data_IF_787298718588
#
_entry.id   IF_787298718588
#
_cell.length_a   1.000
_cell.length_b   1.000
_cell.length_c   1.000
_cell.angle_alpha   90.00
_cell.angle_beta   90.00
_cell.angle_gamma   90.00
#
_symmetry.space_group_name_H-M   'P 1'
#
loop_
_entity.id
_entity.type
_entity.pdbx_description
1 polymer ?
#
# COMPACT_ATOMS: atom_id res chain seq x y z
N UNK A 1 -31.29 -22.79 41.49
CA UNK A 1 -29.84 -21.95 41.66
C UNK A 1 -29.89 -21.14 40.48
N UNK A 2 -29.18 -20.16 40.69
CA UNK A 2 -28.36 -19.84 39.51
C UNK A 2 -27.11 -20.19 39.21
N UNK A 3 -26.67 -20.24 38.06
CA UNK A 3 -25.20 -20.70 37.45
C UNK A 3 -24.58 -19.64 37.09
N UNK A 4 -23.29 -19.17 37.78
CA UNK A 4 -22.19 -18.44 37.35
C UNK A 4 -21.10 -18.91 36.76
N UNK A 5 -21.71 -18.03 35.05
CA UNK A 5 -21.00 -18.26 34.22
C UNK A 5 -19.60 -17.87 33.90
N UNK A 6 -18.22 -18.36 33.66
CA UNK A 6 -17.34 -17.62 33.54
C UNK A 6 -17.35 -18.29 31.66
N UNK A 7 -16.83 -16.89 31.44
CA UNK A 7 -16.89 -16.41 30.05
C UNK A 7 -15.33 -15.62 29.47
N UNK A 8 -15.24 -16.44 28.58
CA UNK A 8 -14.24 -16.27 28.05
C UNK A 8 -14.85 -14.86 26.41
N UNK A 9 -13.59 -13.98 25.76
CA UNK A 9 -14.24 -13.20 24.63
C UNK A 9 -13.30 -13.65 23.35
N UNK A 10 -13.74 -13.83 22.25
CA UNK A 10 -12.89 -14.10 21.49
C UNK A 10 -13.02 -13.18 20.29
N UNK A 11 -12.16 -12.31 19.71
CA UNK A 11 -12.24 -11.66 18.69
C UNK A 11 -11.94 -12.68 17.47
N UNK A 12 -12.99 -12.09 16.25
CA UNK A 12 -13.05 -12.61 14.33
C UNK A 12 -12.48 -10.97 14.04
N UNK A 13 -11.65 -10.68 13.34
CA UNK A 13 -12.25 -9.67 11.87
C UNK A 13 -12.31 -9.98 10.66
N UNK A 14 -13.91 -10.09 10.77
CA UNK A 14 -14.61 -10.83 9.64
C UNK A 14 -14.60 -9.96 8.23
N UNK A 15 -14.45 -10.48 6.91
CA UNK A 15 -14.26 -9.90 5.61
C UNK A 15 -15.94 -9.51 5.64
N UNK A 16 -16.33 -8.70 5.77
CA UNK A 16 -17.63 -8.27 5.54
C UNK A 16 -18.15 -7.79 3.77
N UNK A 17 -17.11 -7.20 2.68
CA UNK A 17 -17.08 -7.19 1.48
C UNK A 17 -15.93 -6.94 0.90
N UNK A 18 -15.41 -7.39 -0.51
CA UNK A 18 -14.28 -7.63 -1.35
C UNK A 18 -14.42 -6.83 -2.88
N UNK A 19 -14.82 -6.13 -3.16
CA UNK A 19 -15.01 -5.48 -4.60
C UNK A 19 -13.81 -5.29 -5.22
N UNK A 20 -14.52 -5.16 -6.49
CA UNK A 20 -13.08 -4.70 -7.98
C UNK A 20 -13.89 -3.99 -8.76
N UNK A 21 -13.31 -2.40 -8.93
CA UNK A 21 -14.22 -1.89 -10.00
C UNK A 21 -12.88 -1.16 -11.24
N UNK A 22 -13.59 -0.68 -11.93
CA UNK A 22 -12.49 -0.62 -13.14
C UNK A 22 -13.41 1.25 -13.50
N UNK A 23 -12.17 2.08 -13.15
CA UNK A 23 -12.75 3.54 -13.42
C UNK A 23 -12.35 4.23 -14.58
N UNK A 24 -12.30 5.27 -15.18
CA UNK A 24 -12.05 5.88 -16.02
C UNK A 24 -11.22 7.35 -15.29
N UNK A 25 -10.36 8.23 -15.75
CA UNK A 25 -9.75 9.41 -15.32
C UNK A 25 -9.29 9.95 -16.14
N UNK A 26 -10.23 11.00 -16.82
CA UNK A 26 -9.84 11.84 -18.30
C UNK A 26 -9.43 12.85 -17.82
N UNK A 27 -8.15 13.65 -17.87
CA UNK A 27 -7.82 15.05 -17.03
C UNK A 27 -6.72 15.70 -18.69
N UNK A 28 -7.28 17.29 -18.79
CA UNK A 28 -6.15 17.80 -19.28
C UNK A 28 -4.78 18.50 -18.79
N UNK A 29 -4.10 18.26 -18.91
CA UNK A 29 -2.17 18.25 -18.30
C UNK A 29 -1.68 19.45 -19.42
N UNK A 30 -1.66 20.42 -18.27
CA UNK A 30 -0.90 21.88 -19.14
C UNK A 30 0.72 21.75 -18.83
N UNK A 31 1.40 21.78 -20.26
CA UNK A 31 3.04 21.95 -20.23
C UNK A 31 3.49 22.78 -19.24
N UNK A 32 4.69 22.81 -18.60
CA UNK A 32 5.30 23.60 -17.59
C UNK A 32 5.88 24.73 -18.48
N UNK A 33 6.22 26.01 -18.50
CA UNK A 33 6.98 26.38 -19.10
C UNK A 33 8.22 26.87 -19.34
N UNK A 34 8.70 25.57 -18.22
CA UNK A 34 9.93 24.77 -17.97
C UNK A 34 10.46 24.13 -18.85
N UNK A 35 9.49 23.52 -19.44
CA UNK A 35 9.32 22.85 -19.93
C UNK A 35 8.83 22.64 -21.60
N UNK A 36 9.58 22.49 -22.82
CA UNK A 36 9.36 22.66 -24.57
C UNK A 36 8.15 22.08 -25.14
N UNK A 37 7.76 22.31 -26.27
CA UNK A 37 6.50 22.34 -26.86
C UNK A 37 6.50 20.69 -26.96
N UNK A 38 5.63 19.95 -27.04
CA UNK A 38 5.55 18.72 -27.07
C UNK A 38 5.10 18.46 -29.24
N UNK A 39 6.18 17.74 -29.61
CA UNK A 39 5.91 17.38 -31.19
C UNK A 39 5.55 15.99 -31.28
N UNK A 40 5.63 15.27 -30.51
CA UNK A 40 5.14 13.64 -30.52
C UNK A 40 5.43 12.97 -28.95
N UNK A 41 4.14 12.76 -28.51
CA UNK A 41 4.54 11.52 -27.04
C UNK A 41 5.06 10.26 -28.08
N UNK A 42 6.06 9.53 -26.79
CA UNK A 42 6.95 8.50 -26.94
C UNK A 42 6.02 7.47 -26.29
N UNK A 43 5.79 7.63 -24.87
CA UNK A 43 5.31 7.04 -23.97
C UNK A 43 4.17 7.76 -23.04
N UNK A 44 3.42 6.85 -22.11
CA UNK A 44 2.27 7.34 -21.17
C UNK A 44 1.79 5.95 -20.65
N UNK A 45 2.23 6.48 -19.02
CA UNK A 45 1.68 5.73 -18.11
C UNK A 45 1.73 6.51 -16.73
N UNK A 46 1.22 5.77 -15.65
CA UNK A 46 1.58 6.15 -14.46
C UNK A 46 1.12 5.59 -13.18
N UNK A 47 1.12 6.25 -12.03
CA UNK A 47 1.06 5.41 -10.59
C UNK A 47 -0.35 5.92 -9.92
N UNK A 48 -0.91 5.21 -9.29
CA UNK A 48 -2.35 5.85 -8.90
C UNK A 48 -1.67 5.71 -6.75
N UNK A 49 -1.92 6.65 -6.01
CA UNK A 49 -1.71 6.02 -4.58
C UNK A 49 -3.09 7.18 -3.74
N UNK A 50 -3.78 5.90 -3.29
CA UNK A 50 -4.98 6.23 -2.23
C UNK A 50 -4.44 7.24 -1.13
N UNK A 51 -4.84 8.84 -1.03
CA UNK A 51 -4.69 9.48 0.29
C UNK A 51 -5.25 9.44 1.21
N UNK A 52 -6.32 9.05 1.29
CA UNK A 52 -7.76 8.61 2.25
C UNK A 52 -9.25 7.61 1.73
N UNK A 53 -9.51 7.19 2.89
CA UNK A 53 -10.48 6.22 2.38
C UNK A 53 -11.34 6.54 3.79
N UNK A 54 -12.84 6.73 3.59
CA UNK A 54 -13.61 6.96 4.53
C UNK A 54 -14.84 5.48 3.85
N UNK A 55 -15.08 4.70 4.95
CA UNK A 55 -16.46 4.21 4.93
C UNK A 55 -17.56 4.95 5.81
N UNK A 56 -18.27 4.90 4.95
CA UNK A 56 -19.85 5.72 5.86
C UNK A 56 -21.09 4.13 5.77
N UNK A 57 -22.34 4.75 5.87
CA UNK A 57 -23.17 3.70 5.65
C UNK A 57 -23.68 3.24 4.66
N UNK A 58 -23.50 1.63 3.95
CA UNK A 58 -23.65 1.50 2.70
C UNK A 58 -22.64 2.20 1.62
N UNK A 59 -21.69 2.40 1.71
CA UNK A 59 -20.60 3.18 0.56
C UNK A 59 -18.99 3.82 1.35
N UNK A 60 -18.04 3.78 0.27
CA UNK A 60 -16.90 4.12 0.56
C UNK A 60 -16.50 5.17 -0.28
N UNK A 61 -15.74 6.07 0.39
CA UNK A 61 -15.11 6.95 -0.11
C UNK A 61 -13.69 7.22 -0.06
N UNK A 62 -13.21 7.71 -1.57
CA UNK A 62 -12.05 7.35 -1.55
C UNK A 62 -11.48 8.22 -2.42
N UNK A 63 -10.52 8.69 -2.10
CA UNK A 63 -9.69 10.13 -2.16
C UNK A 63 -8.15 9.57 -2.73
N UNK A 64 -7.85 10.03 -3.93
CA UNK A 64 -6.72 9.47 -4.92
C UNK A 64 -5.63 10.35 -5.38
N UNK A 65 -4.69 10.09 -6.16
CA UNK A 65 -4.02 10.57 -6.69
C UNK A 65 -3.35 10.10 -7.58
N UNK A 66 -3.68 10.33 -9.05
CA UNK A 66 -2.51 9.79 -10.01
C UNK A 66 -1.32 10.60 -10.61
N UNK A 67 -0.16 9.70 -10.98
CA UNK A 67 1.07 10.39 -10.98
C UNK A 67 1.54 9.77 -12.60
N UNK A 68 1.53 10.75 -13.96
CA UNK A 68 1.36 10.93 -15.15
C UNK A 68 2.74 10.42 -15.06
N UNK A 69 3.30 9.77 -15.24
CA UNK A 69 4.52 9.35 -16.14
C UNK A 69 4.99 9.59 -17.94
N UNK A 70 4.46 10.47 -18.13
CA UNK A 70 4.54 11.05 -20.03
C UNK A 70 6.49 11.36 -20.46
N UNK A 71 6.40 10.40 -21.87
CA UNK A 71 7.67 10.73 -22.38
C UNK A 71 7.03 11.34 -23.81
N UNK A 72 8.10 12.35 -24.21
CA UNK A 72 8.00 13.54 -25.26
C UNK A 72 9.16 13.74 -25.92
N UNK A 73 9.21 13.55 -27.80
CA UNK A 73 10.10 14.45 -27.92
C UNK A 73 9.61 15.80 -28.15
N UNK A 74 9.96 17.16 -27.94
CA UNK A 74 10.00 18.48 -28.25
C UNK A 74 10.23 18.78 -29.85
N UNK A 75 9.17 19.42 -30.03
CA UNK A 75 9.07 20.40 -31.94
C UNK A 75 9.55 20.92 -32.32
N UNK A 76 11.18 20.48 -32.04
CA UNK A 76 12.01 21.16 -33.01
C UNK A 76 13.39 20.11 -33.50
N UNK A 77 14.01 20.41 -34.14
CA UNK A 77 15.45 19.43 -35.37
C UNK A 77 15.85 18.77 -34.35
N UNK A 78 16.34 18.88 -32.92
CA UNK A 78 17.42 18.50 -31.99
C UNK A 78 16.57 16.87 -31.51
N UNK A 79 15.52 16.91 -31.25
CA UNK A 79 14.02 15.82 -30.95
C UNK A 79 14.34 15.26 -29.52
N UNK A 80 15.37 16.19 -28.95
CA UNK A 80 15.24 15.37 -27.02
C UNK A 80 14.10 14.92 -26.69
N UNK A 81 14.44 13.98 -25.90
CA UNK A 81 13.44 13.25 -25.08
C UNK A 81 13.52 13.71 -23.66
N UNK A 82 11.95 14.45 -23.66
CA UNK A 82 11.73 15.31 -22.85
C UNK A 82 10.32 14.22 -21.62
N UNK A 83 10.35 14.50 -19.97
CA UNK A 83 9.51 13.84 -19.47
C UNK A 83 8.88 15.04 -18.75
N UNK A 84 7.65 14.44 -18.62
CA UNK A 84 6.65 15.25 -18.29
C UNK A 84 5.93 14.19 -16.85
N UNK A 85 6.61 14.98 -15.64
CA UNK A 85 5.76 13.99 -14.55
C UNK A 85 4.80 14.84 -13.52
N UNK A 86 3.70 14.46 -13.85
CA UNK A 86 2.61 15.30 -13.21
C UNK A 86 1.36 14.64 -12.57
N UNK A 87 1.55 14.96 -11.26
CA UNK A 87 0.32 14.47 -10.52
C UNK A 87 -1.30 14.87 -11.03
N UNK A 88 -2.34 14.38 -10.68
CA UNK A 88 -3.65 14.95 -10.78
C UNK A 88 -4.55 14.11 -9.95
N UNK A 89 -5.05 14.46 -9.04
CA UNK A 89 -6.38 13.97 -7.63
C UNK A 89 -7.64 13.61 -8.51
N UNK A 90 -8.04 12.29 -7.93
CA UNK A 90 -9.02 12.09 -8.00
C UNK A 90 -10.30 11.60 -7.32
N UNK A 91 -11.14 11.48 -6.97
CA UNK A 91 -12.46 11.43 -6.24
C UNK A 91 -13.03 9.65 -6.44
N UNK A 92 -13.23 8.81 -5.88
CA UNK A 92 -14.33 8.03 -6.32
C UNK A 92 -15.04 7.51 -4.88
N UNK A 93 -16.70 7.55 -5.40
CA UNK A 93 -17.51 6.73 -4.38
C UNK A 93 -17.87 5.73 -5.12
N UNK A 94 -17.74 4.15 -3.71
CA UNK A 94 -17.66 3.18 -4.07
C UNK A 94 -19.54 2.38 -3.47
N UNK A 95 -20.29 2.41 -4.08
CA UNK A 95 -21.36 1.28 -2.79
C UNK A 95 -20.97 0.17 -3.10
N UNK A 96 -21.60 -0.06 -1.52
CA UNK A 96 -21.20 -1.34 -0.94
C UNK A 96 -22.19 -1.25 0.09
N UNK A 97 -23.29 -2.52 -0.30
CA UNK A 97 -24.43 -2.07 0.72
C UNK A 97 -23.93 -3.36 2.18
N UNK A 98 -24.52 -3.24 3.12
CA UNK A 98 -24.63 -3.77 4.38
C UNK A 98 -22.99 -3.60 5.26
N UNK A 99 -22.28 -2.70 4.81
CA UNK A 99 -20.76 -1.93 5.11
C UNK A 99 -21.70 -0.83 6.09
N UNK A 100 -20.80 -0.31 7.21
CA UNK A 100 -21.36 0.73 8.13
C UNK A 100 -19.94 1.16 8.85
N UNK A 101 -20.27 2.54 9.25
CA UNK A 101 -19.24 3.41 10.33
C UNK A 101 -18.77 2.32 11.70
N UNK A 102 -17.33 2.23 11.57
CA UNK A 102 -16.47 1.00 12.78
C UNK A 102 -15.97 0.36 11.95
N UNK A 103 -16.95 -0.18 10.61
CA UNK A 103 -15.59 -1.04 9.96
C UNK A 103 -14.63 -0.66 9.69
N UNK A 104 -13.12 -1.29 9.35
CA UNK A 104 -11.90 -1.04 8.48
C UNK A 104 -12.39 -1.34 7.05
N UNK A 105 -12.28 -0.10 6.71
CA UNK A 105 -11.83 -0.01 5.11
C UNK A 105 -10.30 -0.01 4.61
N UNK A 106 -10.41 -0.94 3.68
CA UNK A 106 -8.77 -0.32 3.03
C UNK A 106 -9.12 -0.77 1.63
N UNK A 107 -8.56 -0.16 0.81
CA UNK A 107 -8.43 0.22 -0.98
C UNK A 107 -7.20 0.62 -1.58
N UNK A 108 -6.80 -0.32 -2.56
CA UNK A 108 -5.65 -0.73 -3.27
C UNK A 108 -6.10 0.42 -4.85
N UNK A 109 -5.14 0.57 -5.35
CA UNK A 109 -5.17 1.56 -6.86
C UNK A 109 -4.00 0.86 -7.20
N UNK A 110 -4.65 0.31 -8.34
CA UNK A 110 -3.59 0.14 -10.07
C UNK A 110 -3.83 0.78 -10.88
N UNK A 111 -3.13 1.37 -11.58
CA UNK A 111 -3.21 1.65 -13.33
C UNK A 111 -2.99 0.80 -14.09
N UNK A 112 -3.86 0.71 -15.21
CA UNK A 112 -4.21 -1.03 -15.90
C UNK A 112 -3.70 -0.11 -17.45
N UNK A 113 -4.09 1.38 -17.36
CA UNK A 113 -3.84 1.79 -18.93
C UNK A 113 -3.59 3.04 -19.09
N UNK A 114 -2.89 4.01 -19.71
CA UNK A 114 -2.80 5.41 -20.18
C UNK A 114 -2.99 5.78 -21.23
N UNK A 115 -3.75 6.40 -21.92
CA UNK A 115 -4.05 6.97 -23.16
C UNK A 115 -3.12 8.15 -22.45
N UNK A 116 -2.38 9.07 -23.95
CA UNK A 116 -2.14 10.39 -23.85
C UNK A 116 -2.51 10.75 -25.03
N UNK A 117 -3.20 12.02 -25.64
CA UNK A 117 -3.40 12.53 -26.99
C UNK A 117 -2.77 14.18 -26.84
N UNK A 118 -2.51 14.35 -27.79
CA UNK A 118 -1.74 15.75 -28.02
C UNK A 118 -2.91 16.71 -28.46
N UNK A 119 -3.41 17.60 -27.90
CA UNK A 119 -3.93 18.94 -27.88
C UNK A 119 -3.72 20.30 -28.62
N UNK A 120 -2.50 20.11 -28.30
CA UNK A 120 -1.85 21.12 -28.97
C UNK A 120 -0.22 20.96 -28.15
N UNK A 121 0.71 21.56 -28.72
CA UNK A 121 2.11 21.97 -28.23
C UNK A 121 2.51 21.87 -26.31
N UNK A 122 1.83 22.76 -26.00
CA UNK A 122 1.90 22.94 -24.95
C UNK A 122 0.36 22.14 -23.75
N UNK A 123 -0.20 21.62 -24.17
CA UNK A 123 -1.72 21.08 -23.73
C UNK A 123 -1.85 18.98 -24.35
N UNK A 124 -1.95 18.24 -23.45
CA UNK A 124 -2.07 16.85 -23.58
C UNK A 124 -3.44 16.36 -22.98
N UNK A 125 -4.11 16.03 -23.54
CA UNK A 125 -4.95 14.90 -22.86
C UNK A 125 -5.18 13.78 -22.30
N UNK A 126 -5.53 13.39 -20.93
CA UNK A 126 -4.51 11.84 -20.64
C UNK A 126 -5.75 11.48 -19.68
N UNK A 127 -5.72 10.18 -20.47
CA UNK A 127 -7.32 9.21 -19.73
C UNK A 127 -6.75 8.30 -19.12
N UNK A 128 -6.23 8.18 -17.96
CA UNK A 128 -6.24 6.24 -17.08
C UNK A 128 -7.07 5.68 -16.92
N UNK A 129 -7.00 4.07 -16.98
CA UNK A 129 -8.09 3.05 -16.81
C UNK A 129 -7.17 2.89 -15.19
N UNK A 130 -8.55 2.82 -14.21
CA UNK A 130 -7.51 2.63 -12.71
C UNK A 130 -8.81 1.35 -12.23
N UNK A 131 -8.03 0.43 -11.84
CA UNK A 131 -8.38 -0.77 -10.90
C UNK A 131 -8.28 -0.38 -9.35
N UNK A 132 -9.39 -0.33 -9.16
CA UNK A 132 -9.71 0.21 -7.66
C UNK A 132 -10.56 -1.15 -6.84
N UNK A 133 -9.60 -1.66 -5.78
CA UNK A 133 -9.86 -3.08 -5.00
C UNK A 133 -10.31 -2.83 -3.82
N UNK A 134 -11.26 -3.18 -3.12
CA UNK A 134 -11.81 -2.39 -1.91
C UNK A 134 -11.69 -3.83 -1.07
N UNK A 135 -11.41 -3.72 0.41
CA UNK A 135 -11.27 -5.01 1.05
C UNK A 135 -12.06 -4.24 2.44
N UNK A 136 -13.40 -4.72 3.14
CA UNK A 136 -13.49 -4.38 4.25
C UNK A 136 -14.27 -5.44 5.27
N UNK A 137 -13.15 -5.25 6.45
CA UNK A 137 -13.76 -5.89 7.52
C UNK A 137 -13.87 -5.54 8.89
N UNK A 138 -14.74 -6.18 9.34
CA UNK A 138 -15.43 -6.07 11.11
C UNK A 138 -15.19 -6.95 12.33
N UNK A 139 -14.85 -6.02 13.15
CA UNK A 139 -14.41 -6.61 14.30
C UNK A 139 -15.38 -7.36 14.99
N UNK A 140 -15.87 -8.82 15.31
CA UNK A 140 -16.80 -9.14 15.95
C UNK A 140 -16.37 -10.20 17.33
N UNK A 141 -17.16 -9.66 18.26
CA UNK A 141 -17.13 -10.48 19.62
C UNK A 141 -17.72 -11.41 20.12
N UNK A 142 -17.28 -12.86 20.44
CA UNK A 142 -18.14 -13.98 20.54
C UNK A 142 -17.72 -14.19 22.50
N UNK A 143 -18.38 -14.55 22.93
CA UNK A 143 -18.80 -14.50 24.52
C UNK A 143 -19.03 -16.12 24.44
N UNK A 144 -17.92 -17.15 24.78
CA UNK A 144 -17.85 -18.91 25.26
C UNK A 144 -17.87 -19.09 26.45
N UNK A 145 -18.61 -19.90 27.27
CA UNK A 145 -18.93 -20.16 28.23
C UNK A 145 -17.63 -21.43 28.39
N UNK A 146 -16.50 -21.07 29.28
CA UNK A 146 -15.26 -21.68 29.64
C UNK A 146 -15.50 -23.06 30.98
N UNK A 147 -16.14 -21.94 31.70
CA UNK A 147 -16.45 -22.86 33.17
C UNK A 147 -17.56 -22.50 33.65
N UNK A 148 -18.34 -22.64 35.00
CA UNK A 148 -19.47 -22.61 35.80
C UNK A 148 -18.69 -22.33 37.47
N UNK A 149 -19.43 -21.51 37.57
CA UNK A 149 -18.32 -21.80 39.53
C UNK A 149 -19.89 -21.90 40.29
N UNK A 150 -19.29 -22.41 41.28
CA UNK A 150 -20.28 -22.73 42.70
C UNK A 150 -21.82 -23.53 41.97
N UNK A 151 -21.53 -24.93 41.92
CA UNK A 151 -22.38 -25.95 42.50
C UNK A 151 -21.83 -27.48 42.89
N UNK A 152 -22.41 -28.11 43.81
CA UNK A 152 -21.86 -29.32 44.12
C UNK A 152 -22.52 -30.46 43.40
N UNK A 153 -23.05 -30.35 43.10
CA UNK A 153 -24.41 -31.18 42.11
C UNK A 153 -23.96 -31.23 40.61
N UNK A 154 -23.11 -30.32 39.94
CA UNK A 154 -23.17 -30.31 38.56
C UNK A 154 -22.30 -31.73 37.94
N UNK A 155 -21.62 -31.52 37.16
CA UNK A 155 -21.21 -32.24 35.89
C UNK A 155 -20.84 -31.59 34.74
N UNK A 156 -19.57 -31.66 34.29
CA UNK A 156 -19.72 -30.63 32.80
C UNK A 156 -18.42 -31.65 31.82
N UNK A 157 -19.34 -31.91 30.72
CA UNK A 157 -18.66 -32.33 29.97
C UNK A 157 -18.27 -31.41 28.88
N UNK A 158 -16.82 -31.36 29.28
CA UNK A 158 -15.32 -30.63 27.81
C UNK A 158 -15.51 -30.73 26.99
N UNK A 159 -15.34 -30.35 25.56
CA UNK A 159 -14.82 -30.70 24.60
C UNK A 159 -13.83 -29.17 24.37
N UNK A 160 -12.77 -29.53 23.46
CA UNK A 160 -11.86 -28.93 22.75
C UNK A 160 -11.97 -28.36 21.44
N UNK A 161 -11.90 -26.84 21.38
CA UNK A 161 -11.60 -26.48 19.59
C UNK A 161 -10.61 -25.24 19.73
N UNK A 162 -10.10 -26.00 18.24
CA UNK A 162 -8.96 -24.70 17.70
C UNK A 162 -9.14 -23.78 16.98
N UNK A 163 -8.94 -22.79 17.40
CA UNK A 163 -9.67 -21.34 16.51
C UNK A 163 -8.44 -20.24 16.60
N UNK A 164 -8.44 -20.01 15.61
CA UNK A 164 -7.82 -18.59 15.52
C UNK A 164 -8.10 -16.97 15.28
N UNK A 165 -7.81 -17.03 16.68
CA UNK A 165 -8.14 -15.31 17.44
C UNK A 165 -7.54 -14.35 16.63
N UNK A 166 -8.22 -13.37 16.85
CA UNK A 166 -7.44 -11.93 16.31
C UNK A 166 -7.17 -11.43 17.41
N UNK A 167 -5.84 -10.76 17.46
CA UNK A 167 -5.36 -9.97 18.19
C UNK A 167 -5.71 -8.49 17.85
N UNK A 168 -5.46 -8.27 16.34
CA UNK A 168 -5.39 -6.35 16.18
C UNK A 168 -4.77 -6.24 15.11
N UNK A 169 -4.76 -4.78 14.50
CA UNK A 169 -4.34 -4.63 13.30
C UNK A 169 -3.25 -3.71 13.54
N UNK A 170 -1.95 -3.49 12.93
CA UNK A 170 -0.93 -2.39 13.04
C UNK A 170 -0.98 -1.99 11.58
N UNK A 171 -0.59 -0.93 11.66
CA UNK A 171 -0.61 0.21 10.54
C UNK A 171 0.62 1.03 10.71
N UNK A 172 1.55 1.23 9.98
CA UNK A 172 2.75 2.43 10.23
C UNK A 172 3.10 3.02 8.20
N UNK A 173 3.96 4.07 8.10
CA UNK A 173 4.59 4.30 7.02
C UNK A 173 5.78 4.37 7.45
N UNK A 174 6.77 3.15 6.60
CA UNK A 174 7.96 3.13 6.65
C UNK A 174 8.76 4.35 5.13
N UNK A 175 9.34 4.72 5.72
CA UNK A 175 10.21 5.98 4.75
C UNK A 175 11.65 5.89 4.76
N UNK A 176 11.78 5.25 3.14
CA UNK A 176 13.15 5.37 2.92
C UNK A 176 13.73 6.94 2.16
N UNK A 177 15.15 6.86 2.82
CA UNK A 177 15.57 8.78 2.50
C UNK A 177 17.03 8.36 1.92
N UNK A 178 17.68 7.97 0.59
CA UNK A 178 18.76 8.00 0.54
C UNK A 178 19.20 8.42 -0.93
N UNK A 179 20.83 8.21 -0.85
CA UNK A 179 21.66 8.99 -2.40
C UNK A 179 21.80 7.64 -3.13
N UNK A 180 22.10 7.80 -4.24
CA UNK A 180 21.96 6.53 -5.56
C UNK A 180 23.23 7.22 -6.38
N UNK A 181 23.98 6.92 -6.15
CA UNK A 181 25.17 6.85 -7.13
C UNK A 181 25.15 6.78 -8.43
N UNK A 182 24.71 7.25 -9.73
CA UNK A 182 25.56 6.86 -11.03
C UNK A 182 26.45 6.35 -11.18
N UNK A 183 26.35 5.03 -11.56
CA UNK A 183 26.91 4.04 -12.48
C UNK A 183 28.57 4.64 -12.58
N UNK A 184 29.71 4.51 -12.29
CA UNK A 184 31.28 5.05 -12.82
C UNK A 184 31.29 4.43 -14.58
N UNK A 185 31.33 5.28 -15.19
CA UNK A 185 31.55 5.41 -16.57
C UNK A 185 29.97 5.46 -17.64
N UNK A 186 28.98 5.68 -16.60
CA UNK A 186 27.94 6.45 -17.07
C UNK A 186 28.17 7.80 -17.08
N UNK A 187 28.10 9.02 -18.02
CA UNK A 187 27.49 10.47 -17.78
C UNK A 187 26.37 10.76 -16.75
N UNK A 188 27.17 12.38 -16.15
CA UNK A 188 26.22 12.83 -15.02
C UNK A 188 24.49 13.02 -15.52
N UNK A 189 23.56 13.01 -14.28
CA UNK A 189 21.84 13.26 -15.12
C UNK A 189 22.02 14.90 -15.54
N UNK A 190 21.44 15.04 -16.57
CA UNK A 190 20.95 15.88 -17.20
C UNK A 190 19.81 16.34 -16.95
N UNK A 191 18.40 15.20 -17.35
CA UNK A 191 17.28 15.06 -17.10
C UNK A 191 17.43 13.96 -16.43
N UNK A 192 16.25 13.30 -15.44
CA UNK A 192 15.91 12.42 -14.68
C UNK A 192 14.17 12.04 -15.59
N UNK A 193 14.21 11.12 -16.23
CA UNK A 193 13.01 10.94 -17.37
C UNK A 193 11.80 9.90 -16.69
N UNK A 194 12.52 8.99 -15.99
CA UNK A 194 11.23 7.63 -15.27
C UNK A 194 11.68 6.95 -14.22
N UNK A 195 11.04 7.07 -13.15
CA UNK A 195 11.49 6.22 -12.48
C UNK A 195 10.07 5.44 -11.84
N UNK A 196 10.66 4.00 -11.19
CA UNK A 196 10.10 3.06 -11.30
C UNK A 196 10.40 2.32 -9.94
N UNK A 197 9.71 1.70 -9.22
CA UNK A 197 9.94 1.31 -7.40
C UNK A 197 9.41 -0.06 -7.25
N UNK A 198 10.08 -0.89 -7.12
CA UNK A 198 9.40 -2.39 -6.91
C UNK A 198 9.58 -2.70 -5.29
N UNK A 199 8.97 -2.76 -4.86
CA UNK A 199 9.08 -3.73 -3.60
C UNK A 199 8.76 -5.28 -3.52
N UNK A 200 10.42 -5.77 -3.11
CA UNK A 200 10.83 -7.55 -2.75
C UNK A 200 11.04 -7.87 -1.88
N UNK A 201 11.09 -9.23 -1.30
CA UNK A 201 11.57 -9.78 -0.06
C UNK A 201 11.22 -9.31 1.28
N UNK A 202 10.00 -9.29 1.10
CA UNK A 202 9.23 -8.91 2.73
C UNK A 202 9.29 -9.95 3.39
N UNK A 203 10.18 -10.11 4.34
CA UNK A 203 9.92 -11.05 5.54
C UNK A 203 9.71 -9.88 7.07
N UNK A 204 8.58 -10.72 7.79
CA UNK A 204 8.29 -10.52 8.83
C UNK A 204 9.01 -11.34 10.37
N UNK A 205 9.51 -10.73 11.36
CA UNK A 205 9.58 -11.69 12.57
C UNK A 205 8.70 -10.59 13.58
N UNK A 206 8.13 -11.71 14.11
CA UNK A 206 6.87 -11.38 15.11
C UNK A 206 7.45 -11.48 16.86
N UNK A 207 7.85 -10.63 17.74
CA UNK A 207 8.64 -10.68 19.31
C UNK A 207 7.00 -10.06 19.79
N UNK A 208 7.39 -9.90 21.29
CA UNK A 208 6.93 -9.66 22.09
C UNK A 208 6.33 -8.26 22.13
N UNK A 209 4.92 -8.13 21.67
CA UNK A 209 3.60 -6.80 21.38
C UNK A 209 4.02 -6.33 20.14
N UNK A 210 5.25 -6.76 18.75
CA UNK A 210 6.25 -6.04 18.13
C UNK A 210 6.18 -6.99 16.79
N UNK A 211 5.52 -6.46 15.60
CA UNK A 211 5.88 -7.03 14.36
C UNK A 211 7.14 -6.03 13.80
N UNK A 212 8.02 -6.84 13.46
CA UNK A 212 9.77 -6.07 12.86
C UNK A 212 9.57 -7.05 11.00
N UNK A 213 9.40 -6.18 10.14
CA UNK A 213 9.48 -6.51 8.88
C UNK A 213 10.68 -5.81 8.62
N UNK A 214 11.14 -6.53 7.61
CA UNK A 214 12.59 -6.13 6.56
C UNK A 214 11.81 -6.16 5.01
N UNK A 215 12.28 -5.43 4.09
CA UNK A 215 12.25 -5.81 2.85
C UNK A 215 13.47 -5.36 1.99
N UNK A 216 12.92 -5.22 0.55
CA UNK A 216 14.15 -4.50 -0.40
C UNK A 216 12.87 -3.39 -1.12
N UNK A 217 13.44 -2.37 -1.74
CA UNK A 217 13.23 -1.47 -2.60
C UNK A 217 13.69 -1.48 -3.69
N UNK A 218 13.74 -1.73 -4.61
CA UNK A 218 14.42 -2.51 -5.95
C UNK A 218 14.05 -0.81 -6.90
N UNK A 219 15.03 0.35 -7.48
CA UNK A 219 14.74 1.38 -7.78
C UNK A 219 14.93 1.36 -9.22
N UNK A 220 14.52 1.79 -10.28
CA UNK A 220 14.70 1.50 -11.29
C UNK A 220 14.67 2.97 -11.97
N UNK A 221 15.63 3.47 -12.63
CA UNK A 221 15.87 4.98 -13.14
C UNK A 221 15.79 4.65 -14.68
N UNK A 222 15.66 5.68 -15.52
CA UNK A 222 15.72 6.47 -16.74
C UNK A 222 15.95 7.70 -16.42
N UNK A 223 17.00 7.93 -17.61
CA UNK A 223 17.40 9.42 -17.49
C UNK A 223 18.04 9.83 -19.23
N UNK A 224 18.37 10.86 -18.86
CA UNK A 224 19.47 11.40 -19.90
C UNK A 224 20.55 11.93 -19.56
N UNK A 225 21.67 11.30 -20.19
CA UNK A 225 23.01 11.97 -19.47
C UNK A 225 23.17 13.30 -20.17
N UNK A 226 24.22 14.21 -19.19
CA UNK A 226 24.84 15.12 -19.92
C UNK A 226 25.61 14.93 -20.40
N UNK A 227 25.77 14.60 -21.81
CA UNK A 227 26.83 14.20 -22.92
C UNK A 227 26.48 14.84 -24.24
N UNK A 228 27.73 14.59 -25.14
CA UNK A 228 26.78 15.31 -26.35
C UNK A 228 25.71 14.74 -27.72
N UNK A 229 25.75 13.46 -26.86
CA UNK A 229 24.49 13.11 -27.62
C UNK A 229 23.12 12.73 -26.54
N UNK A 230 23.06 13.10 -25.72
CA UNK A 230 22.38 13.45 -24.69
C UNK A 230 21.98 11.70 -24.29
N UNK A 231 22.87 10.61 -24.46
CA UNK A 231 22.37 9.48 -24.30
C UNK A 231 21.57 8.92 -23.06
N UNK A 232 20.37 8.01 -23.63
CA UNK A 232 19.68 7.76 -22.82
C UNK A 232 20.28 6.60 -21.84
N UNK A 233 20.39 6.52 -20.51
CA UNK A 233 20.58 5.79 -19.71
C UNK A 233 19.83 5.32 -18.80
N UNK A 234 20.31 4.20 -18.33
CA UNK A 234 19.16 3.27 -17.46
C UNK A 234 20.10 3.04 -16.48
N UNK A 235 19.99 2.81 -14.67
CA UNK A 235 20.56 2.42 -13.58
C UNK A 235 19.74 1.47 -12.89
N UNK A 236 19.98 0.63 -12.06
CA UNK A 236 19.09 -0.18 -11.00
C UNK A 236 19.77 0.06 -9.95
N UNK A 237 19.08 0.20 -8.79
CA UNK A 237 19.34 0.40 -7.18
C UNK A 237 18.66 -0.71 -5.96
N UNK A 238 19.32 -1.69 -5.40
CA UNK A 238 18.63 -1.56 -4.60
C UNK A 238 18.99 -1.13 -2.70
N UNK A 239 17.93 -1.20 -2.10
CA UNK A 239 17.68 -0.54 -0.55
C UNK A 239 17.51 -1.42 0.16
N UNK A 240 17.52 -1.53 1.32
CA UNK A 240 16.94 -2.28 2.34
C UNK A 240 15.99 -1.68 3.10
N UNK A 241 14.80 -1.24 3.48
CA UNK A 241 14.28 -0.89 4.87
C UNK A 241 14.20 -1.66 5.54
N UNK A 242 13.45 -1.48 7.20
CA UNK A 242 13.17 -2.25 8.28
C UNK A 242 12.12 -1.54 8.92
N UNK A 243 11.14 -1.40 9.17
CA UNK A 243 9.71 -1.40 9.84
C UNK A 243 9.40 -2.22 11.25
N UNK A 244 9.33 -1.09 12.07
CA UNK A 244 9.06 -1.67 13.64
C UNK A 244 7.73 -1.21 13.71
N UNK A 245 6.58 -1.96 14.17
CA UNK A 245 5.40 -1.95 14.25
C UNK A 245 4.59 -2.18 15.93
N UNK A 246 3.84 -1.02 16.56
CA UNK A 246 3.48 -2.21 17.59
C UNK A 246 2.04 -2.58 17.20
N UNK A 247 1.92 -4.01 17.89
CA UNK A 247 0.85 -4.79 17.90
C UNK A 247 0.83 -5.67 19.32
N UNK A 248 0.01 -4.56 20.37
CA UNK A 248 -0.52 -5.79 21.56
C UNK A 248 -0.86 -6.72 21.70
N UNK A 249 -0.22 -7.95 22.16
CA UNK A 249 -0.59 -9.59 22.06
C UNK A 249 -0.49 -10.23 21.25
N UNK A 250 0.52 -9.78 20.46
CA UNK A 250 1.92 -10.36 19.35
C UNK A 250 2.63 -11.10 20.29
N UNK A 251 3.18 -12.54 19.30
CA UNK A 251 4.04 -13.37 20.25
C UNK A 251 5.10 -14.03 19.14
N UNK A 252 6.13 -14.69 19.86
CA UNK A 252 6.82 -15.81 18.55
C UNK A 252 5.46 -17.19 18.16
N UNK A 253 4.72 -16.74 18.52
CA UNK A 253 3.51 -17.99 18.29
C UNK A 253 2.56 -17.44 17.37
N UNK A 254 2.31 -16.57 16.92
CA UNK A 254 1.46 -15.44 15.98
C UNK A 254 1.72 -15.74 14.52
N UNK A 255 0.93 -15.16 13.77
CA UNK A 255 0.85 -15.33 12.52
C UNK A 255 0.53 -13.68 11.53
N UNK A 256 1.10 -13.12 11.10
CA UNK A 256 0.96 -11.84 10.59
C UNK A 256 0.48 -12.42 8.95
N UNK A 257 -0.82 -11.22 8.86
CA UNK A 257 -0.87 -11.20 7.12
C UNK A 257 -0.72 -10.04 7.40
N UNK A 258 0.18 -9.58 6.01
CA UNK A 258 0.87 -8.39 5.77
C UNK A 258 0.51 -7.73 4.30
N UNK A 259 -0.14 -6.73 4.36
CA UNK A 259 -0.64 -5.40 3.32
C UNK A 259 0.24 -4.61 3.08
N UNK A 260 1.40 -3.88 2.12
CA UNK A 260 1.81 -3.11 1.60
C UNK A 260 1.38 -2.29 0.46
N UNK A 261 1.74 -0.96 0.48
CA UNK A 261 1.40 -0.02 -0.64
C UNK A 261 2.45 1.03 -0.50
N UNK A 262 3.00 1.48 -2.07
CA UNK A 262 3.79 2.67 -2.27
C UNK A 262 2.90 3.98 -1.74
N UNK A 263 2.79 4.93 -1.21
CA UNK A 263 2.34 5.94 -1.08
C UNK A 263 2.45 7.81 -1.44
N UNK A 264 3.61 7.28 -1.53
CA UNK A 264 4.61 8.64 -2.31
C UNK A 264 5.86 8.19 -2.70
N UNK A 265 6.31 8.82 -3.50
CA UNK A 265 8.05 8.94 -3.58
C UNK A 265 8.47 10.68 -4.15
N UNK A 266 9.74 10.68 -4.54
CA UNK A 266 10.31 11.76 -5.12
C UNK A 266 12.12 11.41 -5.14
N UNK A 267 12.24 11.63 -6.24
CA UNK A 267 13.88 11.33 -6.85
C UNK A 267 14.28 12.99 -7.55
N UNK A 268 15.34 13.49 -7.07
CA UNK A 268 16.02 14.55 -7.03
C UNK A 268 17.58 14.39 -7.75
N UNK A 269 17.89 14.91 -8.75
CA UNK A 269 19.85 15.34 -8.79
C UNK A 269 20.38 15.58 -8.27
N UNK A 270 21.42 15.22 -7.43
CA UNK A 270 22.74 15.98 -6.64
C UNK A 270 23.90 15.96 -7.18
N UNK A 271 24.56 17.21 -7.15
CA UNK A 271 25.74 17.62 -7.58
C UNK A 271 26.82 16.77 -6.44
N UNK A 272 27.92 16.38 -7.03
CA UNK A 272 29.42 16.03 -6.14
C UNK A 272 30.21 17.37 -5.69
N UNK A 273 31.24 16.86 -5.71
CA UNK A 273 32.51 18.20 -5.16
C UNK A 273 32.73 18.93 -6.31
N UNK A 274 32.79 18.01 -7.28
CA UNK A 274 33.35 19.00 -8.91
C UNK A 274 31.90 19.51 -9.85
N UNK A 275 30.78 19.69 -9.16
CA UNK A 275 29.20 20.24 -9.33
C UNK A 275 28.78 19.19 -10.78
N UNK A 276 29.27 18.42 -11.00
CA UNK A 276 28.49 17.56 -12.11
C UNK A 276 27.03 16.33 -10.89
N UNK A 277 26.49 16.65 -11.64
CA UNK A 277 25.10 15.55 -11.07
C UNK A 277 25.36 14.21 -10.88
N UNK A 278 26.27 13.53 -9.97
CA UNK A 278 26.67 12.25 -9.91
C UNK A 278 25.52 11.31 -8.80
N UNK A 279 24.79 11.76 -8.24
CA UNK A 279 24.05 10.89 -6.95
C UNK A 279 22.33 11.61 -7.63
N UNK A 280 21.48 10.98 -6.96
CA UNK A 280 19.87 10.63 -6.99
C UNK A 280 19.60 10.71 -5.69
N UNK A 281 19.16 11.48 -5.27
CA UNK A 281 18.48 11.94 -3.92
C UNK A 281 16.96 11.24 -4.21
N UNK A 282 16.14 9.63 -3.38
CA UNK A 282 15.19 9.06 -3.52
C UNK A 282 14.89 9.42 -2.21
N UNK A 283 13.59 9.68 -2.04
CA UNK A 283 12.49 9.62 -0.90
C UNK A 283 11.24 8.83 -1.17
N UNK A 284 11.31 7.62 -0.57
CA UNK A 284 10.27 6.76 -1.16
C UNK A 284 9.39 6.59 0.60
N UNK A 285 8.04 6.46 0.74
CA UNK A 285 6.94 6.28 1.73
C UNK A 285 6.25 5.27 1.06
N UNK A 286 6.26 3.86 1.81
CA UNK A 286 5.64 2.32 2.11
C UNK A 286 4.78 2.50 3.46
N UNK A 287 3.47 2.59 3.09
CA UNK A 287 2.17 2.33 3.71
C UNK A 287 2.62 0.91 3.92
N UNK A 288 2.50 0.26 4.88
CA UNK A 288 2.21 -1.21 5.74
C UNK A 288 1.21 -0.92 6.39
N UNK A 289 0.59 -2.57 6.43
CA UNK A 289 -0.73 -2.54 7.37
C UNK A 289 -0.23 -4.40 7.52
N UNK A 290 -0.96 -4.65 9.26
CA UNK A 290 -0.79 -6.01 9.26
C UNK A 290 -1.49 -6.32 10.00
N UNK A 291 -2.35 -7.23 9.61
CA UNK A 291 -3.26 -8.39 11.03
C UNK A 291 -2.51 -9.38 11.98
N UNK A 292 -2.81 -9.38 13.27
CA UNK A 292 -2.18 -10.43 13.79
C UNK A 292 -3.20 -11.08 14.14
N UNK A 293 -3.11 -12.68 14.18
CA UNK A 293 -4.00 -13.59 14.80
C UNK A 293 -2.91 -14.95 15.60
N UNK A 294 -3.70 -15.69 16.53
CA UNK A 294 -2.79 -16.58 17.38
C UNK A 294 -3.94 -17.64 17.05
N UNK A 295 -2.82 -19.01 17.28
CA UNK A 295 -3.85 -20.46 17.27
C UNK A 295 -4.27 -20.75 18.40
N UNK A 296 -5.29 -20.74 18.94
CA UNK A 296 -5.08 -21.39 20.12
C UNK A 296 -5.75 -22.50 20.44
N UNK A 297 -5.91 -23.27 21.52
CA UNK A 297 -6.71 -24.21 21.99
C UNK A 297 -8.01 -24.09 23.28
N UNK A 298 -9.07 -24.07 22.99
CA UNK A 298 -9.87 -23.37 23.87
C UNK A 298 -10.90 -24.41 24.45
N UNK A 299 -10.83 -24.71 25.61
CA UNK A 299 -11.72 -25.72 26.35
C UNK A 299 -13.26 -24.91 26.46
N UNK A 300 -14.25 -25.78 26.01
CA UNK A 300 -15.76 -25.45 25.91
C UNK A 300 -16.42 -26.06 26.71
N UNK A 301 -17.51 -25.70 27.27
CA UNK A 301 -18.48 -26.66 27.61
C UNK A 301 -19.66 -27.23 26.62
N UNK A 302 -19.37 -28.18 26.13
CA UNK A 302 -20.73 -28.89 25.74
C UNK A 302 -22.08 -29.67 26.16
N UNK A 303 -22.01 -29.73 27.38
CA UNK A 303 -23.41 -30.42 28.08
C UNK A 303 -23.01 -29.99 29.65
N UNK A 304 -24.01 -29.33 30.28
CA UNK A 304 -24.05 -29.29 31.75
C UNK A 304 -25.11 -30.35 32.43
N UNK A 305 -24.97 -30.79 33.59
CA UNK A 305 -26.09 -31.99 34.02
C UNK A 305 -25.76 -31.99 35.34
N UNK A 306 -26.83 -31.96 36.11
CA UNK A 306 -27.77 -31.96 37.20
C UNK A 306 -27.33 -33.36 37.68
N UNK A 307 -26.44 -33.51 38.85
CA UNK A 307 -27.00 -35.13 39.76
C UNK A 307 -28.43 -34.96 39.80
N UNK A 308 -28.86 -36.17 39.41
CA UNK A 308 -30.60 -36.63 40.53
C UNK A 308 -30.92 -37.24 41.58
N UNK A 309 -30.64 -36.24 42.69
CA UNK A 309 -30.96 -36.45 44.48
C UNK A 309 -32.30 -37.04 44.20
#
# INVERSE_FOLDING_TARGET
MSLDLVREIIKENRVVSRESVQIIIENDIIVPDTKPDIGRVLFADGDAFILNTIVNDENISIDGVIRHKILYVEDNPEQNIISLNISTDFEHNMDVPGVGKGMEGRVKCEVEHVECRIVNGRKVNVRAILRIKSKITEENEYYFINDVEDSEDIQILRGSVSINKFIGTGRGICTIKESFEVPSGNPSIMEILRNDIKISNIEYKTTDNKVILKGEANIQTLYAGDDRERSIKFMEHETTFTQVLDLPGIDDGSQVQLDYEIQNYSFEPLEDEDGEFRFMNGEIHIGIWILGNIKEEMDLITDIYGLRT
#
